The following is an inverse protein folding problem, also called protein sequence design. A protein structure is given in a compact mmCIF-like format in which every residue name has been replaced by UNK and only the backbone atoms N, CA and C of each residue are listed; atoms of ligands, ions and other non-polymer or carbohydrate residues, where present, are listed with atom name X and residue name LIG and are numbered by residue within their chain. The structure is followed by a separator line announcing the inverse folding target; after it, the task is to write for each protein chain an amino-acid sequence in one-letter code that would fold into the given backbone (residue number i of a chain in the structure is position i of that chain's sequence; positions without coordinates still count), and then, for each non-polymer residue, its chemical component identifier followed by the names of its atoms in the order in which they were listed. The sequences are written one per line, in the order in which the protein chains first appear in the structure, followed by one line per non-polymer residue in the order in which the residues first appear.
data_IF_257207507396
#
_entry.id   IF_257207507396
#
_cell.length_a   1.000
_cell.length_b   1.000
_cell.length_c   1.000
_cell.angle_alpha   90.00
_cell.angle_beta   90.00
_cell.angle_gamma   90.00
#
_symmetry.space_group_name_H-M   'P 1'
#
loop_
_entity.id
_entity.type
_entity.pdbx_description
1 polymer ?
#
# COMPACT_ATOMS: atom_id res chain seq x y z
N UNK A 1 -14.13 17.27 -16.72
CA UNK A 1 -12.69 16.64 -16.56
C UNK A 1 -13.06 16.14 -15.09
N UNK A 2 -13.84 15.00 -15.24
CA UNK A 2 -14.31 13.94 -14.01
C UNK A 2 -13.06 13.74 -13.54
N UNK A 3 -12.68 14.28 -12.40
CA UNK A 3 -11.81 13.72 -11.61
C UNK A 3 -12.89 12.90 -10.57
N UNK A 4 -13.15 11.43 -11.47
CA UNK A 4 -13.92 10.45 -10.48
C UNK A 4 -12.85 9.65 -9.67
N UNK A 5 -13.01 10.12 -8.59
CA UNK A 5 -12.56 9.25 -7.33
C UNK A 5 -12.82 7.78 -7.43
N UNK A 6 -12.73 6.96 -8.09
CA UNK A 6 -13.20 5.55 -7.86
C UNK A 6 -13.20 5.15 -7.04
N UNK A 7 -13.80 5.48 -6.09
CA UNK A 7 -13.87 4.31 -4.59
C UNK A 7 -13.14 2.92 -5.48
N UNK A 8 -11.85 2.72 -4.47
CA UNK A 8 -11.66 1.38 -4.58
C UNK A 8 -12.75 0.17 -3.84
N UNK A 9 -13.41 -0.70 -4.49
CA UNK A 9 -14.83 -1.57 -4.08
C UNK A 9 -13.52 -2.59 -3.08
N UNK A 10 -12.14 -2.63 -2.98
CA UNK A 10 -11.57 -3.84 -2.26
C UNK A 10 -10.95 -3.32 -0.98
N UNK A 11 -10.60 -2.19 -1.17
CA UNK A 11 -9.92 -1.86 0.21
C UNK A 11 -10.79 -1.85 1.55
N UNK A 12 -10.04 -2.56 2.70
CA UNK A 12 -10.88 -2.74 3.48
C UNK A 12 -9.97 -2.86 4.75
N UNK A 13 -10.21 -2.57 6.12
CA UNK A 13 -9.54 -2.82 7.52
C UNK A 13 -10.49 -3.63 8.28
N UNK A 14 -10.56 -4.75 8.72
CA UNK A 14 -10.62 -5.98 9.83
C UNK A 14 -10.06 -5.73 10.86
N UNK A 15 -10.85 -5.67 12.31
CA UNK A 15 -9.97 -5.18 13.37
C UNK A 15 -9.80 -3.62 13.92
N UNK A 16 -9.37 -3.77 14.63
CA UNK A 16 -8.47 -2.03 15.60
C UNK A 16 -7.38 -1.92 15.23
N UNK A 17 -7.35 -0.70 14.37
CA UNK A 17 -5.87 -0.48 13.47
C UNK A 17 -4.93 0.14 14.94
N UNK A 18 -6.28 0.53 15.95
CA UNK A 18 -5.35 1.55 17.18
C UNK A 18 -4.74 0.67 18.46
N UNK A 19 -4.74 -0.62 17.76
CA UNK A 19 -3.88 -1.47 19.12
C UNK A 19 -2.84 -1.53 18.57
N UNK A 20 -2.37 -1.52 17.01
CA UNK A 20 -1.26 -1.43 16.24
C UNK A 20 -0.27 -0.43 17.58
N UNK A 21 0.66 -0.35 17.62
CA UNK A 21 1.64 -0.01 18.49
C UNK A 21 3.21 0.30 17.75
N UNK A 22 4.03 1.06 17.85
CA UNK A 22 5.21 1.30 17.54
C UNK A 22 6.36 0.11 17.57
N UNK A 23 5.45 -0.66 18.94
CA UNK A 23 6.47 -2.38 18.19
C UNK A 23 5.76 -3.40 17.50
N UNK A 24 6.26 -4.08 17.12
CA UNK A 24 5.68 -5.47 16.08
C UNK A 24 5.24 -6.30 17.22
N UNK A 25 4.08 -6.75 17.11
CA UNK A 25 3.57 -7.83 17.97
C UNK A 25 2.69 -9.05 17.58
N UNK A 26 2.70 -9.89 17.21
CA UNK A 26 2.53 -11.36 17.09
C UNK A 26 0.90 -11.20 17.17
N UNK A 27 0.33 -10.37 18.45
CA UNK A 27 -1.04 -10.48 18.94
C UNK A 27 -2.07 -9.84 18.07
N UNK A 28 -1.47 -9.00 16.56
CA UNK A 28 -2.08 -8.35 16.01
C UNK A 28 -2.52 -9.37 15.08
N UNK A 29 -1.90 -10.40 14.69
CA UNK A 29 -2.57 -11.28 13.56
C UNK A 29 -3.92 -11.31 13.07
N UNK A 30 -4.64 -10.79 14.05
CA UNK A 30 -6.22 -10.60 13.32
C UNK A 30 -6.98 -9.71 12.63
N UNK A 31 -5.89 -8.35 12.88
CA UNK A 31 -5.92 -7.19 12.20
C UNK A 31 -5.86 -7.62 10.68
N UNK A 32 -6.55 -7.09 9.68
CA UNK A 32 -6.04 -7.32 8.13
C UNK A 32 -6.23 -6.18 7.80
N UNK A 33 -5.32 -5.11 6.83
CA UNK A 33 -5.39 -4.13 5.97
C UNK A 33 -5.55 -4.94 4.84
N UNK A 34 -6.57 -4.72 3.67
CA UNK A 34 -6.90 -5.19 2.50
C UNK A 34 -6.45 -4.02 1.38
N UNK A 35 -5.31 -4.26 0.37
CA UNK A 35 -5.01 -3.27 -0.15
C UNK A 35 -5.28 -3.38 -1.60
N UNK A 36 -5.55 -2.89 -2.75
CA UNK A 36 -5.55 -3.06 -4.20
C UNK A 36 -4.74 -2.70 -4.94
N UNK A 37 -4.28 -1.61 -4.41
CA UNK A 37 -2.95 -0.79 -5.01
C UNK A 37 -1.86 -0.96 -4.50
N UNK A 38 -1.05 -0.70 -4.96
CA UNK A 38 0.69 -0.71 -4.68
C UNK A 38 1.22 0.29 -5.38
N UNK A 39 2.00 1.07 -4.92
CA UNK A 39 2.55 2.13 -5.33
C UNK A 39 4.23 1.83 -5.61
N UNK A 40 4.77 1.38 -6.33
CA UNK A 40 6.14 1.55 -6.59
C UNK A 40 6.63 2.49 -6.97
N UNK A 41 7.81 2.48 -6.30
CA UNK A 41 9.01 3.94 -6.36
C UNK A 41 10.33 3.80 -6.18
N UNK A 42 10.91 4.90 -6.84
CA UNK A 42 12.42 4.49 -7.23
C UNK A 42 12.86 6.32 -7.32
N UNK A 43 14.04 6.40 -7.28
CA UNK A 43 15.19 7.73 -7.42
C UNK A 43 15.90 7.10 -8.47
N UNK A 44 15.96 8.14 -9.32
CA UNK A 44 16.94 8.39 -11.24
C UNK A 44 17.31 9.06 -10.84
N UNK A 45 18.88 9.61 -11.24
CA UNK A 45 19.73 10.36 -11.26
C UNK A 45 19.22 10.97 -12.90
N UNK A 46 18.83 12.44 -12.83
CA UNK A 46 18.53 13.11 -14.24
C UNK A 46 19.38 14.21 -13.71
N UNK A 47 20.50 14.11 -14.49
CA UNK A 47 21.56 15.54 -14.85
C UNK A 47 22.12 15.26 -13.74
N UNK A 48 21.85 16.43 -12.87
CA UNK A 48 22.36 17.01 -11.67
C UNK A 48 21.98 16.53 -10.28
N UNK A 49 20.56 16.11 -10.55
CA UNK A 49 19.49 15.91 -9.41
C UNK A 49 19.30 14.79 -9.31
N UNK A 50 18.52 14.02 -8.76
CA UNK A 50 17.73 12.91 -8.69
C UNK A 50 16.32 13.19 -8.29
N UNK A 51 15.64 12.34 -9.60
CA UNK A 51 14.24 13.00 -9.83
C UNK A 51 13.45 11.41 -8.71
N UNK A 52 12.15 11.83 -8.92
CA UNK A 52 11.45 10.58 -7.89
C UNK A 52 10.16 9.85 -9.10
N UNK A 53 10.06 8.78 -9.21
CA UNK A 53 9.25 8.09 -10.15
C UNK A 53 8.46 6.95 -9.50
N UNK A 54 7.16 7.46 -10.09
CA UNK A 54 6.08 5.75 -9.10
C UNK A 54 5.52 4.99 -10.32
N UNK A 55 5.20 4.51 -10.23
CA UNK A 55 4.06 3.15 -10.92
C UNK A 55 3.10 2.63 -10.27
N UNK A 56 1.77 2.96 -10.45
CA UNK A 56 1.13 2.37 -9.42
C UNK A 56 0.06 1.14 -10.12
N UNK A 57 0.09 0.05 -9.31
CA UNK A 57 -0.37 -1.21 -9.89
C UNK A 57 -1.85 -1.62 -8.75
N UNK A 58 -2.76 -1.14 -9.82
CA UNK A 58 -3.85 -2.10 -9.55
C UNK A 58 -4.13 -3.50 -8.99
N UNK A 59 -4.14 -3.96 -8.09
CA UNK A 59 -4.18 -5.76 -7.97
C UNK A 59 -5.63 -5.97 -8.76
N UNK A 60 -5.58 -7.22 -9.12
CA UNK A 60 -6.49 -8.00 -9.83
C UNK A 60 -7.26 -9.13 -8.37
N UNK A 61 -6.18 -9.22 -7.22
CA UNK A 61 -6.45 -9.69 -5.96
C UNK A 61 -5.90 -9.19 -4.74
N UNK A 62 -6.72 -8.47 -3.64
CA UNK A 62 -6.22 -7.68 -3.22
C UNK A 62 -4.61 -8.29 -1.99
N UNK A 63 -3.39 -7.35 -2.00
CA UNK A 63 -3.01 -8.20 -1.04
C UNK A 63 -3.56 -7.40 0.46
N UNK A 64 -3.04 -8.27 1.27
CA UNK A 64 -3.41 -8.82 2.77
C UNK A 64 -2.48 -8.13 3.42
N UNK A 65 -2.10 -7.54 4.45
CA UNK A 65 -1.09 -7.44 5.56
C UNK A 65 -2.18 -6.81 6.76
N UNK A 66 -1.30 -8.80 7.74
CA UNK A 66 -1.99 -8.35 9.03
C UNK A 66 -0.94 -7.86 9.86
N UNK A 67 -2.03 -7.85 10.98
CA UNK A 67 -1.19 -6.72 12.12
C UNK A 67 -0.04 -6.98 12.82
N UNK A 68 0.32 -8.17 12.51
CA UNK A 68 1.60 -9.18 13.17
C UNK A 68 2.44 -8.92 12.11
N UNK A 69 2.64 -8.34 10.64
CA UNK A 69 3.64 -7.37 10.24
C UNK A 69 3.57 -6.58 10.14
N UNK A 70 3.33 -5.35 10.72
CA UNK A 70 2.92 -3.99 11.31
C UNK A 70 3.18 -3.58 11.93
N UNK A 71 4.20 -1.91 12.48
CA UNK A 71 4.74 -1.33 13.87
C UNK A 71 4.07 0.09 13.16
N UNK A 72 3.60 0.99 14.34
CA UNK A 72 3.05 2.15 14.10
C UNK A 72 4.73 3.35 13.49
N UNK A 73 4.81 4.06 12.97
CA UNK A 73 5.99 4.30 12.75
C UNK A 73 6.56 5.69 13.69
N UNK A 74 5.42 5.92 14.57
CA UNK A 74 5.26 6.87 15.48
C UNK A 74 4.41 6.70 16.44
N UNK A 75 4.63 7.23 17.44
CA UNK A 75 3.52 6.96 18.51
C UNK A 75 2.37 7.62 18.50
N UNK A 76 2.27 9.15 17.98
CA UNK A 76 1.15 10.05 18.08
C UNK A 76 0.43 9.53 16.32
N UNK A 77 -0.80 9.73 16.46
CA UNK A 77 -1.53 10.22 15.11
C UNK A 77 -0.83 11.57 14.28
N UNK A 78 0.15 11.53 13.20
CA UNK A 78 -0.28 13.05 12.24
C UNK A 78 -1.52 13.93 12.94
N UNK A 79 -0.87 14.80 12.50
CA UNK A 79 -2.68 15.51 12.93
C UNK A 79 -3.57 15.48 12.29
N UNK A 80 -3.77 15.14 11.25
CA UNK A 80 -4.61 14.78 10.69
C UNK A 80 -5.55 13.25 10.47
N UNK A 81 -4.91 12.33 11.31
CA UNK A 81 -5.62 11.48 11.88
C UNK A 81 -5.00 10.31 10.91
N UNK A 82 -3.76 10.35 10.01
CA UNK A 82 -3.48 9.89 9.60
C UNK A 82 -2.68 8.30 10.18
N UNK A 83 -2.34 7.14 10.06
CA UNK A 83 -1.80 6.15 10.37
C UNK A 83 -0.55 6.15 9.32
N UNK A 84 0.76 5.79 10.08
CA UNK A 84 2.00 5.43 9.36
C UNK A 84 2.60 4.63 9.85
N UNK A 85 2.63 2.99 9.08
CA UNK A 85 3.00 1.96 9.38
C UNK A 85 4.94 1.26 8.68
N UNK A 86 5.44 0.91 9.55
CA UNK A 86 6.68 0.39 9.56
C UNK A 86 5.76 -1.30 8.59
N UNK A 87 6.64 -1.84 7.96
CA UNK A 87 6.37 -3.50 7.19
C UNK A 87 7.62 -4.21 7.29
N UNK A 88 7.00 -5.41 7.54
CA UNK A 88 7.84 -6.50 8.62
C UNK A 88 7.52 -7.64 7.52
N UNK A 89 8.88 -7.76 6.65
CA UNK A 89 8.67 -9.34 6.18
C UNK A 89 8.76 -10.75 7.30
N UNK A 90 8.14 -11.55 6.38
CA UNK A 90 8.80 -13.03 7.14
C UNK A 90 10.14 -13.41 6.42
N UNK A 91 10.83 -13.35 6.86
CA UNK A 91 11.82 -14.21 6.08
C UNK A 91 13.08 -15.24 7.09
N UNK A 92 13.02 -16.38 6.36
CA UNK A 92 13.32 -17.79 7.41
C UNK A 92 12.60 -18.06 8.35
N UNK A 93 11.08 -17.28 8.75
CA UNK A 93 10.51 -17.61 10.01
C UNK A 93 10.88 -16.61 11.08
N UNK A 94 11.28 -15.77 10.83
CA UNK A 94 11.68 -14.36 11.44
C UNK A 94 11.05 -13.29 10.75
N UNK A 95 10.67 -12.24 11.44
CA UNK A 95 9.66 -10.58 10.79
C UNK A 95 10.93 -9.88 11.01
N UNK A 96 11.92 -9.67 9.88
CA UNK A 96 12.24 -8.41 9.57
C UNK A 96 11.98 -7.21 9.24
N UNK A 97 12.20 -5.94 9.83
CA UNK A 97 11.42 -4.93 8.79
C UNK A 97 12.28 -4.41 7.78
N UNK A 98 11.52 -4.22 6.75
CA UNK A 98 11.88 -4.10 4.94
C UNK A 98 11.68 -2.40 5.01
N UNK A 99 12.67 -1.67 5.22
CA UNK A 99 12.96 0.01 5.38
C UNK A 99 12.23 0.51 4.01
N UNK A 100 12.05 -0.37 2.64
CA UNK A 100 11.65 -0.15 1.29
C UNK A 100 10.26 -0.32 0.83
N UNK A 101 9.16 -0.84 2.47
CA UNK A 101 8.12 -0.86 2.28
C UNK A 101 7.72 -0.31 3.51
N UNK A 102 6.01 0.85 3.26
CA UNK A 102 5.36 1.45 4.28
C UNK A 102 3.75 1.59 3.26
N UNK A 103 3.15 1.17 4.75
CA UNK A 103 1.66 1.46 4.50
C UNK A 103 1.32 3.41 5.35
N UNK A 104 0.60 3.21 4.61
CA UNK A 104 -0.32 5.04 5.71
C UNK A 104 -1.72 4.52 4.99
N UNK A 105 -2.45 4.93 6.11
CA UNK A 105 -3.75 4.91 5.79
C UNK A 105 -4.44 5.95 6.20
N UNK A 106 -5.41 6.68 6.14
CA UNK A 106 -6.16 7.80 5.36
C UNK A 106 -7.36 7.59 6.18
N UNK A 107 -7.67 7.98 7.37
CA UNK A 107 -8.64 8.15 7.92
C UNK A 107 -9.49 8.90 8.60
N UNK A 108 -11.21 9.42 8.10
CA UNK A 108 -11.86 10.12 8.38
C UNK A 108 -12.43 9.88 9.78
N UNK A 109 -12.87 10.53 11.05
CA UNK A 109 -13.95 10.48 12.35
C UNK A 109 -14.92 11.43 11.50
N UNK A 110 -16.15 10.46 11.39
CA UNK A 110 -17.52 10.68 11.08
C UNK A 110 -18.04 10.93 12.67
N UNK A 111 -18.55 12.24 12.61
CA UNK A 111 -18.93 12.86 13.92
C UNK A 111 -20.43 12.64 14.35
N UNK A 112 -21.18 12.36 13.20
CA UNK A 112 -22.65 12.03 13.35
C UNK A 112 -22.90 10.39 13.62
N UNK A 113 -21.80 9.57 12.88
CA UNK A 113 -21.76 8.47 12.81
C UNK A 113 -21.03 7.97 14.57
N UNK A 114 -20.13 8.01 14.65
CA UNK A 114 -19.43 7.91 15.73
C UNK A 114 -18.05 7.09 15.17
N UNK A 115 -17.79 6.99 13.88
CA UNK A 115 -17.33 6.30 13.11
C UNK A 115 -15.78 6.49 12.66
N UNK A 116 -14.83 5.71 12.67
CA UNK A 116 -13.81 6.06 11.89
C UNK A 116 -13.96 5.09 10.81
N UNK A 117 -13.95 5.99 9.61
CA UNK A 117 -14.14 5.83 8.21
C UNK A 117 -12.81 5.01 7.42
N UNK A 118 -12.50 4.23 7.11
CA UNK A 118 -10.91 4.38 5.88
C UNK A 118 -11.41 4.99 4.96
N UNK A 119 -10.57 6.64 4.27
CA UNK A 119 -10.90 7.18 2.97
C UNK A 119 -9.87 6.25 1.82
N UNK A 120 -8.78 6.19 2.62
CA UNK A 120 -7.79 5.63 1.72
C UNK A 120 -6.37 4.59 2.00
N UNK A 121 -5.90 3.55 1.57
CA UNK A 121 -4.61 2.92 1.88
C UNK A 121 -3.56 3.13 0.89
N UNK A 122 -2.57 3.51 1.29
CA UNK A 122 -1.67 4.03 0.48
C UNK A 122 0.03 2.69 0.88
N UNK A 123 0.35 1.93 0.41
CA UNK A 123 1.01 1.38 0.10
C UNK A 123 2.05 0.99 -0.58
N UNK A 124 3.23 1.42 -0.68
CA UNK A 124 4.33 1.63 -1.36
C UNK A 124 5.83 0.74 -1.39
N UNK A 125 6.21 0.81 -2.26
CA UNK A 125 7.62 -0.24 -2.37
C UNK A 125 8.43 0.51 -3.47
N UNK A 126 9.61 1.09 -2.18
CA UNK A 126 11.07 1.45 -2.54
C UNK A 126 11.48 0.39 -3.72
N UNK A 127 11.82 0.38 -4.98
CA UNK A 127 12.88 -0.13 -5.59
C UNK A 127 13.47 0.30 -6.48
N UNK A 128 15.09 -0.45 -6.32
CA UNK A 128 16.10 -0.32 -7.30
C UNK A 128 15.84 0.05 -8.75
N UNK A 129 16.25 1.17 -9.11
CA UNK A 129 16.28 1.40 -10.60
C UNK A 129 16.01 0.44 -11.90
N UNK A 130 16.58 -0.64 -11.38
CA UNK A 130 17.09 -1.99 -12.75
C UNK A 130 15.28 -2.68 -12.55
N UNK A 131 15.07 -2.87 -10.92
CA UNK A 131 13.98 -3.83 -10.79
C UNK A 131 12.44 -3.21 -10.97
N UNK A 132 12.49 -1.74 -10.79
CA UNK A 132 11.35 -0.73 -11.07
C UNK A 132 11.04 -0.58 -12.49
N UNK A 133 12.00 -0.46 -13.35
CA UNK A 133 11.90 -0.65 -14.96
C UNK A 133 11.47 -1.89 -15.58
N UNK A 134 11.95 -3.13 -14.94
CA UNK A 134 11.49 -4.67 -15.46
C UNK A 134 9.68 -5.01 -14.82
N UNK A 135 9.32 -4.68 -14.13
CA UNK A 135 8.21 -4.41 -12.78
C UNK A 135 7.64 -3.39 -14.06
N UNK A 136 8.03 -2.27 -14.47
CA UNK A 136 6.58 -1.36 -15.01
C UNK A 136 6.16 -1.83 -16.38
N UNK A 137 7.73 -2.55 -17.19
CA UNK A 137 7.68 -3.16 -18.37
C UNK A 137 6.77 -4.50 -18.18
N UNK A 138 6.65 -5.02 -16.83
CA UNK A 138 6.71 -6.40 -16.89
C UNK A 138 4.86 -6.06 -16.94
N UNK A 139 4.35 -5.43 -16.21
CA UNK A 139 3.05 -4.92 -16.22
C UNK A 139 2.35 -4.17 -17.30
N UNK A 140 3.12 -3.67 -17.85
CA UNK A 140 2.57 -2.93 -18.90
C UNK A 140 1.65 -3.75 -20.13
N UNK A 141 3.18 -4.89 -20.51
CA UNK A 141 2.98 -5.96 -21.26
C UNK A 141 1.40 -7.14 -21.02
N UNK A 142 1.31 -6.97 -19.51
CA UNK A 142 0.48 -8.07 -18.61
C UNK A 142 -1.17 -7.27 -19.33
N UNK A 143 -1.08 -5.78 -19.27
CA UNK A 143 -2.25 -4.78 -19.73
C UNK A 143 -2.27 -4.96 -20.96
N UNK A 144 -1.64 -5.18 -21.60
CA UNK A 144 -1.84 -4.85 -23.03
C UNK A 144 -2.33 -6.26 -23.83
N UNK A 145 -1.73 -7.23 -23.26
CA UNK A 145 -2.22 -8.71 -23.79
C UNK A 145 -3.79 -9.56 -23.22
N UNK A 146 -3.58 -8.63 -21.84
CA UNK A 146 -5.38 -8.61 -21.50
C UNK A 146 -6.37 -7.89 -22.37
N UNK A 147 -6.33 -6.75 -22.69
CA UNK A 147 -6.54 -5.66 -23.32
C UNK A 147 -6.91 -6.60 -25.22
N UNK A 148 -5.45 -7.33 -25.84
CA UNK A 148 -6.04 -8.02 -26.89
C UNK A 148 -6.86 -9.06 -26.52
N UNK A 149 -6.65 -10.19 -25.71
CA UNK A 149 -7.67 -10.99 -25.61
C UNK A 149 -8.92 -10.51 -25.40
N UNK A 150 -9.28 -9.50 -24.87
CA UNK A 150 -10.55 -8.82 -24.60
C UNK A 150 -11.16 -8.66 -25.73
N UNK A 151 -9.86 -8.25 -26.74
CA UNK A 151 -10.84 -7.89 -28.18
C UNK A 151 -11.28 -9.28 -29.48
N UNK A 152 -10.41 -10.14 -28.88
CA UNK A 152 -10.67 -11.00 -29.85
C UNK A 152 -12.10 -11.83 -29.47
N UNK A 153 -12.44 -11.51 -28.09
CA UNK A 153 -13.96 -12.41 -28.01
C UNK A 153 -15.03 -11.56 -28.31
N UNK A 154 -14.97 -10.26 -28.53
CA UNK A 154 -15.88 -9.39 -29.16
C UNK A 154 -16.33 -9.34 -30.70
#
# INVERSE_FOLDING_TARGET
MDLGFKQSKRMKVIGNIQDISTKRDSRHKSIEVYIDTVEYLTQRKDGRYYQAFSFEDELETPLVLTGDCLALAKPKKDADGDYVFKVYDLVDGEYVLNPDKTLALDWEYDFDEDLFILNSAYYSVALPNEEYKQLETQKQKEKSMKNWKGRKRS
#
